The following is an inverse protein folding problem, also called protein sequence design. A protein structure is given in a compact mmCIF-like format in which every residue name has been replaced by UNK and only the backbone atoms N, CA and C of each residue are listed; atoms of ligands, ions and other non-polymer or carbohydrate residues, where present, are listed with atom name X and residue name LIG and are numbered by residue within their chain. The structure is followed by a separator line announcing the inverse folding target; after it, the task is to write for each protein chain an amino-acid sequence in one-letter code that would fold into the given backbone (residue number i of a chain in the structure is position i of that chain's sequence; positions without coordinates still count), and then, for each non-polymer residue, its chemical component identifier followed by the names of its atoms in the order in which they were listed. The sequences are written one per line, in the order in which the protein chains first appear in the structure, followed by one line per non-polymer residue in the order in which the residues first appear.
data_IF_565995137046
#
_entry.id   IF_565995137046
#
_cell.length_a   1.000
_cell.length_b   1.000
_cell.length_c   1.000
_cell.angle_alpha   90.00
_cell.angle_beta   90.00
_cell.angle_gamma   90.00
#
_symmetry.space_group_name_H-M   'P 1'
#
loop_
_entity.id
_entity.type
_entity.pdbx_description
1 polymer ?
#
# COMPACT_ATOMS: atom_id res chain seq x y z
N UNK A 1 18.62 15.48 -17.15
CA UNK A 1 17.60 15.18 -17.66
C UNK A 1 16.45 15.93 -16.94
N UNK A 2 15.39 15.63 -17.79
CA UNK A 2 14.27 17.19 -17.81
C UNK A 2 13.65 16.40 -17.38
N UNK A 3 13.10 16.91 -15.70
CA UNK A 3 11.70 16.36 -15.00
C UNK A 3 10.65 16.49 -15.80
N UNK A 4 9.93 16.43 -16.74
CA UNK A 4 8.54 16.57 -16.94
C UNK A 4 7.55 16.26 -15.83
N UNK A 5 7.11 17.58 -15.27
CA UNK A 5 5.93 17.90 -14.16
C UNK A 5 4.87 17.32 -14.73
N UNK A 6 4.01 16.69 -13.62
CA UNK A 6 3.01 15.88 -13.19
C UNK A 6 2.00 17.13 -12.96
N UNK A 7 0.75 17.71 -13.93
CA UNK A 7 -0.01 18.79 -13.95
C UNK A 7 -1.12 17.82 -12.91
N UNK A 8 -1.43 18.49 -11.90
CA UNK A 8 -2.51 17.47 -11.08
C UNK A 8 -3.73 19.01 -11.28
N UNK A 9 -4.92 17.98 -11.37
CA UNK A 9 -6.40 19.24 -11.29
C UNK A 9 -6.75 18.99 -9.73
N UNK A 10 -6.37 20.36 -9.12
CA UNK A 10 -6.81 20.21 -7.94
C UNK A 10 -8.57 20.52 -7.34
N UNK A 11 -9.30 20.51 -8.48
CA UNK A 11 -10.86 20.49 -8.42
C UNK A 11 -11.17 18.33 -8.24
N UNK A 12 -10.40 17.88 -8.93
CA UNK A 12 -11.17 16.73 -8.84
C UNK A 12 -9.67 15.88 -7.79
N UNK A 13 -8.93 16.44 -7.28
CA UNK A 13 -7.82 16.06 -6.54
C UNK A 13 -8.81 16.17 -4.85
N UNK A 14 -8.92 14.59 -4.47
CA UNK A 14 -8.90 14.75 -2.55
C UNK A 14 -7.94 14.46 -1.73
N UNK A 15 -7.52 15.21 -0.85
CA UNK A 15 -6.98 14.98 0.22
C UNK A 15 -7.67 13.77 1.07
N UNK A 16 -6.67 12.69 1.09
CA UNK A 16 -7.46 11.47 2.25
C UNK A 16 -7.18 11.88 3.78
N UNK A 17 -7.88 12.45 4.41
CA UNK A 17 -7.96 12.72 5.90
C UNK A 17 -7.39 11.33 7.23
N UNK A 18 -6.70 11.62 7.81
CA UNK A 18 -6.41 10.84 9.11
C UNK A 18 -6.05 11.19 10.35
N UNK A 19 -5.79 10.84 11.58
CA UNK A 19 -5.86 10.90 12.55
C UNK A 19 -4.14 11.65 12.73
N UNK A 20 -2.91 11.27 12.17
CA UNK A 20 -1.67 11.79 12.05
C UNK A 20 -1.52 13.19 11.79
N UNK A 21 -2.35 13.60 11.01
CA UNK A 21 -2.35 15.07 10.31
C UNK A 21 -3.02 15.81 11.38
N UNK A 22 -2.19 17.08 11.40
CA UNK A 22 -3.34 18.45 12.05
C UNK A 22 -4.69 18.65 11.55
N UNK A 23 -5.60 19.01 12.84
CA UNK A 23 -6.64 19.56 12.13
C UNK A 23 -6.35 20.91 11.76
N UNK A 24 -6.05 20.98 10.71
CA UNK A 24 -5.71 22.30 9.91
C UNK A 24 -5.86 21.98 8.44
N UNK A 25 -6.72 22.84 7.76
CA UNK A 25 -6.83 22.96 6.08
C UNK A 25 -5.09 21.96 5.16
N UNK A 26 -5.13 21.58 4.30
CA UNK A 26 -4.09 21.14 3.95
C UNK A 26 -4.61 21.79 2.40
N UNK A 27 -2.89 22.52 1.83
CA UNK A 27 -3.45 23.61 1.01
C UNK A 27 -2.16 23.15 0.24
N UNK A 28 -2.32 23.18 -1.54
CA UNK A 28 -1.33 22.78 -2.33
C UNK A 28 -1.03 24.12 -3.03
N UNK A 29 -0.02 24.75 -3.42
CA UNK A 29 0.32 25.91 -4.50
C UNK A 29 -0.67 26.88 -4.07
N UNK A 30 -0.50 27.09 -2.69
CA UNK A 30 -2.04 27.97 -2.19
C UNK A 30 -3.82 27.84 -2.18
N UNK A 31 -3.98 26.76 -2.92
CA UNK A 31 -5.04 25.87 -2.64
C UNK A 31 -5.24 25.01 -2.11
N UNK A 32 -6.63 25.52 -1.30
CA UNK A 32 -7.34 24.29 -0.34
C UNK A 32 -7.48 23.28 -1.29
N UNK A 33 -6.89 21.96 -1.22
CA UNK A 33 -7.41 20.46 -1.16
C UNK A 33 -8.57 20.08 -0.79
N UNK A 34 -9.70 20.11 -1.61
CA UNK A 34 -10.80 19.40 -0.52
C UNK A 34 -10.28 17.94 0.21
N UNK A 35 -10.77 17.81 1.18
CA UNK A 35 -11.17 16.38 2.37
C UNK A 35 -11.98 15.39 1.79
N UNK A 36 -11.67 14.15 1.92
CA UNK A 36 -12.37 12.96 2.46
C UNK A 36 -11.76 11.98 3.48
N UNK A 37 -13.33 11.55 3.99
CA UNK A 37 -12.36 10.33 4.97
C UNK A 37 -12.66 8.98 4.63
N UNK A 38 -13.82 8.75 3.51
CA UNK A 38 -14.17 7.39 2.75
C UNK A 38 -13.22 7.41 1.33
N UNK A 39 -13.21 6.43 0.83
CA UNK A 39 -12.89 6.31 -0.51
C UNK A 39 -13.35 4.68 -1.10
N UNK A 40 -13.82 4.34 -2.02
CA UNK A 40 -14.19 2.91 -2.35
C UNK A 40 -13.30 2.80 -3.26
N UNK A 41 -12.09 1.39 -2.64
CA UNK A 41 -10.58 0.63 -3.53
C UNK A 41 -11.48 -0.63 -3.89
N UNK A 42 -11.77 -0.93 -4.98
CA UNK A 42 -11.66 -2.48 -5.40
C UNK A 42 -13.32 -2.82 -4.96
N UNK A 43 -14.13 -1.71 -5.08
CA UNK A 43 -15.74 -2.57 -3.88
C UNK A 43 -15.64 -2.49 -2.64
N UNK A 44 -14.47 -1.76 -2.27
CA UNK A 44 -14.54 -2.23 -0.78
C UNK A 44 -14.67 -0.55 -0.29
N UNK A 45 -15.32 0.12 0.43
CA UNK A 45 -15.09 0.87 1.50
C UNK A 45 -13.93 1.01 2.64
N UNK A 46 -13.23 2.14 2.11
CA UNK A 46 -11.78 2.18 3.47
C UNK A 46 -12.33 3.72 3.55
N UNK A 47 -12.58 3.56 5.32
CA UNK A 47 -12.55 4.70 6.00
C UNK A 47 -11.15 5.09 6.58
N UNK A 48 -10.99 6.08 6.46
CA UNK A 48 -9.19 6.39 7.27
C UNK A 48 -9.85 6.45 8.50
N UNK A 49 -10.56 6.56 9.26
CA UNK A 49 -11.11 6.77 10.55
C UNK A 49 -11.10 6.04 11.07
N UNK A 50 -11.43 4.62 10.36
CA UNK A 50 -11.57 3.23 11.08
C UNK A 50 -10.64 2.30 11.28
N UNK A 51 -10.58 2.49 9.37
CA UNK A 51 -9.69 1.18 8.85
C UNK A 51 -8.24 1.30 8.73
N UNK A 52 -7.48 2.34 9.37
CA UNK A 52 -6.33 2.26 8.83
C UNK A 52 -5.50 1.86 9.60
N UNK A 53 -5.56 1.54 11.02
CA UNK A 53 -4.66 1.05 11.74
C UNK A 53 -4.44 -0.40 11.36
N UNK A 54 -6.05 -1.41 11.01
CA UNK A 54 -6.34 -2.76 9.90
C UNK A 54 -5.56 -3.19 9.16
N UNK A 55 -5.53 -1.70 8.56
CA UNK A 55 -5.61 -1.72 6.49
C UNK A 55 -3.79 -1.50 6.26
N UNK A 56 -3.31 -0.98 7.34
CA UNK A 56 -1.88 -1.23 7.27
C UNK A 56 -0.87 -2.12 8.33
N UNK A 57 -1.84 -3.21 9.01
CA UNK A 57 -1.28 -4.52 9.85
C UNK A 57 -1.20 -4.90 8.57
N UNK A 58 -2.33 -5.37 7.83
CA UNK A 58 -2.45 -6.13 6.92
C UNK A 58 -1.40 -6.04 5.35
N UNK A 59 -1.00 -4.63 5.46
CA UNK A 59 -0.25 -4.30 4.41
C UNK A 59 1.43 -4.69 4.58
N UNK A 60 1.66 -4.64 5.88
CA UNK A 60 3.00 -4.99 6.49
C UNK A 60 2.94 -6.79 6.60
N UNK A 61 1.96 -6.93 6.70
CA UNK A 61 2.08 -9.08 6.99
C UNK A 61 2.32 -8.93 5.39
N UNK A 62 1.56 -8.87 4.40
CA UNK A 62 1.68 -9.34 3.22
C UNK A 62 2.97 -8.81 2.37
N UNK A 63 3.63 -7.63 2.79
CA UNK A 63 4.82 -7.35 2.34
C UNK A 63 6.16 -8.09 3.19
N UNK A 64 5.54 -8.43 4.60
CA UNK A 64 6.71 -9.77 5.25
C UNK A 64 6.29 -10.97 4.79
N UNK A 65 5.11 -11.05 4.08
CA UNK A 65 5.57 -12.53 4.00
C UNK A 65 6.04 -12.51 2.31
N UNK A 66 6.02 -11.64 1.42
CA UNK A 66 6.68 -11.52 -0.11
C UNK A 66 8.10 -11.76 0.27
N UNK A 67 8.76 -10.57 1.26
CA UNK A 67 9.81 -11.05 1.75
C UNK A 67 10.54 -12.13 1.94
N UNK A 68 9.69 -12.51 2.37
CA UNK A 68 10.31 -14.36 3.12
C UNK A 68 9.84 -15.44 1.90
N UNK A 69 9.26 -15.17 1.59
CA UNK A 69 9.02 -16.23 0.13
C UNK A 69 10.35 -16.10 -0.71
N UNK A 70 10.98 -14.42 -0.48
CA UNK A 70 11.81 -14.40 -1.52
C UNK A 70 13.42 -14.84 -0.65
N UNK A 71 12.88 -14.71 0.39
CA UNK A 71 14.65 -14.76 1.16
C UNK A 71 14.79 -16.13 1.18
N UNK A 72 13.58 -17.23 1.47
CA UNK A 72 13.62 -18.80 1.37
C UNK A 72 14.43 -19.31 -0.29
N UNK A 73 14.21 -18.53 -1.11
CA UNK A 73 14.42 -18.75 -3.04
C UNK A 73 16.10 -18.49 -2.95
N UNK A 74 16.06 -17.51 -2.42
CA UNK A 74 17.69 -16.92 -2.54
C UNK A 74 18.52 -17.68 -1.32
N UNK A 75 17.86 -18.22 -0.26
CA UNK A 75 18.62 -19.28 0.78
C UNK A 75 18.84 -20.68 0.00
N UNK A 76 17.88 -21.03 -0.72
CA UNK A 76 17.84 -22.39 -1.40
C UNK A 76 18.84 -22.50 -2.47
N UNK A 77 19.31 -21.17 -2.89
CA UNK A 77 19.96 -20.51 -4.63
C UNK A 77 21.57 -20.55 -4.36
N UNK A 78 21.89 -20.91 -2.36
CA UNK A 78 23.25 -20.55 -1.93
C UNK A 78 23.51 -21.64 -1.62
N UNK A 79 23.02 -23.16 -1.26
CA UNK A 79 23.47 -24.24 -0.93
C UNK A 79 23.58 -24.69 -1.66
N UNK A 80 24.79 -25.37 -2.74
CA UNK A 80 24.93 -26.23 -3.76
C UNK A 80 24.50 -27.62 -3.12
N UNK A 81 23.50 -28.55 -3.75
CA UNK A 81 23.07 -29.79 -3.49
C UNK A 81 21.49 -29.88 -2.94
N UNK A 82 20.62 -29.26 -2.95
CA UNK A 82 19.15 -29.67 -2.37
C UNK A 82 18.24 -29.75 -3.81
N UNK A 83 18.23 -31.32 -3.67
CA UNK A 83 17.22 -31.78 -5.21
C UNK A 83 15.78 -31.18 -4.85
N UNK A 84 15.44 -30.81 -6.15
CA UNK A 84 13.60 -30.15 -5.84
C UNK A 84 12.72 -31.37 -5.95
N UNK A 85 12.16 -31.22 -4.92
CA UNK A 85 10.82 -32.39 -4.86
C UNK A 85 9.67 -30.55 -5.38
N UNK A 86 8.91 -30.21 -6.22
CA UNK A 86 8.37 -29.26 -6.41
C UNK A 86 7.36 -29.72 -5.98
N UNK A 87 6.84 -28.92 -4.74
CA UNK A 87 5.65 -28.50 -4.10
C UNK A 87 4.89 -27.32 -4.69
N UNK A 88 4.04 -27.04 -5.51
CA UNK A 88 3.31 -25.90 -6.19
C UNK A 88 3.09 -25.25 -4.67
N UNK A 89 3.30 -23.89 -4.46
CA UNK A 89 2.58 -23.07 -3.86
C UNK A 89 1.08 -22.97 -3.53
N UNK A 90 -0.27 -23.27 -3.02
CA UNK A 90 -1.49 -23.31 -3.37
C UNK A 90 -1.69 -22.41 -2.32
N UNK A 91 -1.92 -20.86 -2.65
CA UNK A 91 -2.57 -20.35 -2.16
C UNK A 91 -4.01 -20.35 -2.11
N UNK A 92 -4.62 -20.98 -0.88
CA UNK A 92 -6.12 -20.98 -0.44
C UNK A 92 -6.88 -19.79 0.09
N UNK A 93 -7.26 -19.04 -0.66
CA UNK A 93 -8.18 -17.97 -0.20
C UNK A 93 -9.14 -18.45 0.59
N UNK A 94 -9.25 -18.52 2.30
CA UNK A 94 -10.37 -18.44 3.08
C UNK A 94 -10.37 -16.84 3.43
#
# INVERSE_FOLDING_TARGET
MRVESLQLNLTKTMFMRNEWVPDAPFSFNETTISECFSYVYLGREVNMMNDLAPELGRRKREAWGAYKSIEDVVRRRRTPGSVHTSSTPRFSLL
#
